data_IF_230184162345
#
_entry.id   IF_230184162345
#
_cell.length_a   1.000
_cell.length_b   1.000
_cell.length_c   1.000
_cell.angle_alpha   90.00
_cell.angle_beta   90.00
_cell.angle_gamma   90.00
#
_symmetry.space_group_name_H-M   'P 1'
#
loop_
_entity.id
_entity.type
_entity.pdbx_description
1 polymer ?
#
# COMPACT_ATOMS: atom_id res chain seq x y z
N UNK A 1 14.93 6.34 23.41
CA UNK A 1 15.80 7.05 23.76
C UNK A 1 15.59 8.14 22.94
N UNK A 2 15.82 9.74 22.87
CA UNK A 2 16.20 10.31 21.90
C UNK A 2 17.72 10.14 21.63
N UNK A 3 17.88 9.99 20.17
CA UNK A 3 18.58 9.18 19.71
C UNK A 3 20.11 10.73 19.15
N UNK A 4 19.10 12.01 18.13
CA UNK A 4 19.51 13.19 17.57
C UNK A 4 18.53 14.34 17.99
N UNK A 5 18.91 15.16 17.76
CA UNK A 5 18.05 16.76 18.18
C UNK A 5 19.17 17.48 17.25
N UNK A 6 18.22 18.09 16.50
CA UNK A 6 19.33 18.74 15.59
C UNK A 6 18.44 20.35 15.48
N UNK A 7 19.03 21.62 15.28
CA UNK A 7 17.94 22.59 15.25
C UNK A 7 19.09 23.50 13.66
N UNK A 8 17.53 24.30 13.18
CA UNK A 8 18.09 25.14 11.92
C UNK A 8 17.11 26.20 12.22
N UNK A 9 17.70 27.62 11.88
CA UNK A 9 16.44 28.59 11.72
C UNK A 9 16.62 29.99 11.34
N UNK A 10 16.28 31.09 11.42
CA UNK A 10 16.73 32.54 10.86
C UNK A 10 16.62 33.19 11.92
N UNK A 11 17.76 33.61 11.92
CA UNK A 11 18.11 34.30 13.23
C UNK A 11 17.12 35.92 13.32
N UNK A 12 16.75 36.80 14.13
CA UNK A 12 16.27 38.40 13.78
C UNK A 12 17.03 38.91 13.01
N UNK A 13 18.46 38.75 12.45
CA UNK A 13 18.62 39.60 11.18
C UNK A 13 18.56 38.99 10.20
N UNK A 14 18.02 38.11 10.18
CA UNK A 14 17.42 37.45 8.79
C UNK A 14 18.53 35.99 8.16
N UNK A 15 19.54 36.22 9.07
CA UNK A 15 20.56 35.26 8.49
C UNK A 15 20.07 33.74 9.19
N UNK A 16 19.88 32.38 8.51
CA UNK A 16 20.03 31.37 8.22
C UNK A 16 20.85 30.74 9.10
N UNK A 17 20.32 29.94 10.52
CA UNK A 17 21.51 29.16 10.99
C UNK A 17 21.16 27.52 11.52
N UNK A 18 22.08 27.00 11.77
CA UNK A 18 21.80 25.63 11.69
C UNK A 18 23.07 25.02 12.66
N UNK A 19 22.41 24.52 13.64
CA UNK A 19 23.46 23.18 15.01
C UNK A 19 23.05 21.74 14.65
N UNK A 20 23.79 20.85 14.26
CA UNK A 20 23.76 19.74 14.47
C UNK A 20 23.58 18.73 15.58
N UNK A 21 23.43 18.09 16.14
CA UNK A 21 23.18 17.07 17.14
C UNK A 21 23.43 18.23 18.70
N UNK A 22 22.53 18.69 18.85
CA UNK A 22 22.32 19.24 20.43
C UNK A 22 21.77 18.87 21.49
N UNK A 23 22.06 18.91 22.72
CA UNK A 23 21.11 18.83 23.78
C UNK A 23 19.69 19.17 23.40
N UNK A 24 18.69 18.58 23.57
CA UNK A 24 17.04 18.86 24.08
C UNK A 24 16.90 19.99 24.55
N UNK A 25 17.53 20.96 26.04
CA UNK A 25 17.74 21.89 26.74
C UNK A 25 18.07 22.36 25.84
N UNK A 26 19.43 22.11 25.25
CA UNK A 26 20.00 23.85 24.27
C UNK A 26 19.29 24.23 22.89
N UNK A 27 18.43 23.42 22.43
CA UNK A 27 17.47 23.35 21.59
C UNK A 27 16.23 24.41 22.05
N UNK A 28 15.63 23.99 23.18
CA UNK A 28 14.61 25.12 23.80
C UNK A 28 15.40 26.20 23.68
N UNK A 29 16.49 26.91 24.31
CA UNK A 29 16.85 27.63 24.36
C UNK A 29 17.30 28.29 23.21
N UNK A 30 17.34 27.86 21.96
CA UNK A 30 17.43 28.30 20.77
C UNK A 30 15.91 29.29 19.74
N UNK A 31 15.27 28.51 20.43
CA UNK A 31 14.01 29.40 19.95
C UNK A 31 13.24 30.32 20.46
N UNK A 32 13.65 31.43 21.22
CA UNK A 32 14.00 32.66 21.51
C UNK A 32 14.67 33.47 21.02
N UNK A 33 15.84 33.12 19.42
CA UNK A 33 17.02 34.08 19.18
C UNK A 33 16.49 34.03 17.71
N UNK A 34 15.54 33.53 17.17
CA UNK A 34 15.48 33.66 15.59
C UNK A 34 13.55 33.69 15.20
N UNK A 35 13.39 34.36 14.28
CA UNK A 35 11.94 34.46 13.88
C UNK A 35 11.42 33.52 13.25
N UNK A 36 12.19 32.22 13.01
CA UNK A 36 11.75 30.64 12.87
C UNK A 36 12.73 29.79 13.55
N UNK A 37 12.33 28.46 14.16
CA UNK A 37 13.07 28.15 14.16
C UNK A 37 12.79 26.19 14.10
N UNK A 38 13.36 25.63 13.56
CA UNK A 38 12.36 24.40 12.94
C UNK A 38 13.71 23.28 14.14
N UNK A 39 13.32 22.32 14.75
CA UNK A 39 13.53 21.48 15.22
C UNK A 39 13.47 19.82 14.84
N UNK A 40 14.19 19.15 14.94
CA UNK A 40 14.44 17.80 13.96
C UNK A 40 14.76 16.96 15.39
N UNK A 41 13.94 15.80 15.84
CA UNK A 41 14.11 15.00 16.95
C UNK A 41 13.65 13.69 16.20
N UNK A 42 15.22 13.24 16.26
CA UNK A 42 14.84 11.63 15.68
C UNK A 42 15.15 10.57 17.29
N UNK A 43 14.07 9.67 17.37
CA UNK A 43 13.72 8.95 18.04
C UNK A 43 13.51 7.21 18.09
N UNK A 44 13.82 6.80 19.02
CA UNK A 44 13.57 4.94 19.07
C UNK A 44 12.25 4.66 19.10
N UNK A 45 11.83 5.44 19.98
CA UNK A 45 10.62 5.00 20.61
C UNK A 45 9.52 6.11 20.56
N UNK A 46 9.07 6.29 19.25
CA UNK A 46 7.79 7.75 19.42
C UNK A 46 6.62 7.96 20.06
N UNK A 47 5.96 6.82 20.69
CA UNK A 47 4.97 6.69 22.37
C UNK A 47 5.73 7.56 23.30
N UNK A 48 6.91 6.99 23.85
CA UNK A 48 7.44 7.00 24.91
C UNK A 48 8.73 8.80 25.32
N UNK A 49 8.59 8.86 23.69
CA UNK A 49 10.28 9.73 23.50
C UNK A 49 9.07 11.66 23.34
N UNK A 50 8.03 11.27 22.81
CA UNK A 50 7.63 12.37 22.07
C UNK A 50 6.73 13.31 23.31
N UNK A 51 6.14 12.75 24.48
CA UNK A 51 6.03 13.69 25.91
C UNK A 51 7.12 14.26 26.19
N UNK A 52 8.08 13.75 26.00
CA UNK A 52 9.39 14.31 27.13
C UNK A 52 9.92 15.90 26.17
N UNK A 53 9.67 14.80 24.34
CA UNK A 53 10.16 16.72 23.80
C UNK A 53 8.99 17.62 24.15
N UNK A 54 8.15 17.50 23.93
CA UNK A 54 6.88 18.38 23.71
C UNK A 54 6.72 19.25 25.12
N UNK A 55 7.10 18.70 25.97
CA UNK A 55 7.21 19.56 27.38
C UNK A 55 8.52 19.79 27.74
N UNK A 56 9.89 19.69 27.46
CA UNK A 56 11.01 20.56 27.14
C UNK A 56 10.87 21.26 26.53
N UNK A 57 10.10 21.85 25.30
CA UNK A 57 10.25 22.72 24.27
C UNK A 57 8.77 23.29 24.53
N UNK A 58 8.23 23.40 25.16
CA UNK A 58 6.89 24.28 26.08
C UNK A 58 5.69 24.17 24.77
N UNK A 59 5.11 23.00 24.71
CA UNK A 59 4.29 22.38 23.90
C UNK A 59 3.40 21.87 24.16
N UNK A 60 1.67 22.52 24.74
CA UNK A 60 0.95 21.59 25.45
C UNK A 60 0.08 20.40 24.15
N UNK A 61 0.20 19.96 24.19
CA UNK A 61 -0.70 18.38 23.17
C UNK A 61 -0.36 17.43 23.70
N UNK A 62 -1.17 16.72 23.34
CA UNK A 62 -1.09 15.24 24.03
C UNK A 62 -0.99 14.56 23.03
N UNK A 63 1.01 13.69 22.14
CA UNK A 63 0.59 12.96 21.47
C UNK A 63 0.19 11.72 21.13
N UNK A 64 -0.25 10.93 22.43
CA UNK A 64 -1.49 10.07 21.91
C UNK A 64 -2.63 9.98 21.03
N UNK A 65 -2.85 11.34 20.96
CA UNK A 65 -4.42 11.44 20.51
C UNK A 65 -4.12 11.42 18.62
N UNK A 66 -2.64 11.53 18.27
CA UNK A 66 -2.15 11.37 16.99
C UNK A 66 -2.00 10.51 16.82
N UNK A 67 -1.32 9.48 17.60
CA UNK A 67 -1.07 8.15 17.54
C UNK A 67 -1.91 7.75 17.77
N UNK A 68 -2.86 7.45 18.34
CA UNK A 68 -4.22 6.86 18.23
C UNK A 68 -5.15 6.55 17.41
N UNK A 69 -4.86 8.02 16.27
CA UNK A 69 -5.88 8.22 16.06
C UNK A 69 -5.86 7.30 14.31
N UNK A 70 -6.83 6.36 13.91
CA UNK A 70 -7.73 5.91 12.65
C UNK A 70 -8.57 6.82 11.92
N UNK A 71 -8.50 8.04 12.38
CA UNK A 71 -9.62 8.83 12.01
C UNK A 71 -9.25 10.49 11.94
N UNK A 72 -8.17 10.92 12.66
CA UNK A 72 -7.69 12.02 12.93
C UNK A 72 -6.33 11.91 13.10
N UNK A 73 -5.40 12.65 11.75
CA UNK A 73 -4.18 13.34 11.79
C UNK A 73 -3.57 14.16 11.99
N UNK A 74 -4.75 15.29 12.42
CA UNK A 74 -4.64 16.50 12.62
C UNK A 74 -5.68 17.19 13.87
N UNK A 75 -4.59 18.05 14.87
CA UNK A 75 -5.25 18.23 15.95
C UNK A 75 -4.91 19.87 16.11
N UNK A 76 -5.76 20.18 16.02
CA UNK A 76 -5.97 22.10 16.04
C UNK A 76 -6.12 22.38 17.67
N UNK A 77 -5.09 23.52 17.84
CA UNK A 77 -5.40 23.96 19.27
C UNK A 77 -4.88 25.55 19.27
N UNK A 78 -5.77 26.21 19.84
CA UNK A 78 -5.61 28.15 19.68
C UNK A 78 -3.55 28.15 19.86
N UNK A 79 -2.68 27.71 20.38
CA UNK A 79 -1.04 27.67 20.36
C UNK A 79 -0.56 27.25 19.62
N UNK A 80 -0.86 25.66 19.05
CA UNK A 80 -0.23 24.57 18.89
C UNK A 80 -0.72 24.14 17.71
N UNK A 81 -0.20 23.40 16.32
CA UNK A 81 -1.16 22.74 15.46
C UNK A 81 -0.34 20.87 15.56
N UNK A 82 -0.61 20.25 15.46
CA UNK A 82 -0.64 19.04 15.43
C UNK A 82 -0.66 18.17 14.14
N UNK A 83 0.50 17.69 13.54
CA UNK A 83 -0.18 16.65 12.48
C UNK A 83 0.93 15.37 12.73
N UNK A 84 -0.04 14.51 12.38
CA UNK A 84 0.91 12.93 12.17
C UNK A 84 0.65 12.52 10.33
N UNK A 85 1.79 12.69 9.90
CA UNK A 85 1.86 12.09 8.40
C UNK A 85 2.27 10.25 8.45
N UNK A 86 2.37 9.84 7.97
CA UNK A 86 2.45 8.19 7.35
C UNK A 86 3.64 8.62 6.31
N UNK A 87 4.87 8.14 6.80
CA UNK A 87 6.03 7.93 5.64
C UNK A 87 5.40 6.28 5.50
N UNK A 88 5.78 5.86 3.93
CA UNK A 88 5.98 4.62 3.65
C UNK A 88 7.39 4.39 3.73
N UNK A 89 7.79 2.67 4.13
CA UNK A 89 8.97 2.37 4.50
C UNK A 89 8.80 1.16 3.26
N UNK A 90 9.83 0.95 2.42
CA UNK A 90 9.96 -0.46 2.00
C UNK A 90 10.73 -1.45 3.03
N UNK A 91 10.28 -2.60 3.74
CA UNK A 91 10.86 -3.74 4.50
C UNK A 91 11.50 -4.32 2.86
N UNK A 92 11.97 -5.45 3.39
CA UNK A 92 12.72 -6.67 2.53
C UNK A 92 11.30 -7.42 1.69
N UNK A 93 10.53 -7.75 2.24
CA UNK A 93 9.64 -8.04 1.27
C UNK A 93 7.73 -7.39 1.88
N UNK A 94 7.85 -6.26 2.35
CA UNK A 94 6.53 -5.60 2.86
C UNK A 94 6.83 -4.18 3.14
N UNK A 95 5.80 -3.78 2.76
CA UNK A 95 5.69 -1.92 2.67
C UNK A 95 5.42 -1.94 3.80
N UNK A 96 5.34 -0.99 4.94
CA UNK A 96 5.05 -0.54 6.30
C UNK A 96 5.10 1.32 6.31
N UNK A 97 4.42 1.31 7.50
CA UNK A 97 4.12 2.93 7.06
C UNK A 97 4.97 3.12 9.16
N UNK A 98 5.96 4.20 9.16
CA UNK A 98 6.27 5.12 10.17
C UNK A 98 5.33 6.33 10.10
N UNK A 99 5.27 7.08 11.33
CA UNK A 99 4.41 8.04 11.89
C UNK A 99 5.68 9.45 12.12
N UNK A 100 5.27 10.58 10.89
CA UNK A 100 6.33 11.63 11.57
C UNK A 100 5.34 12.85 11.82
N UNK A 101 5.60 12.85 13.33
CA UNK A 101 4.98 14.13 14.08
C UNK A 101 5.34 15.07 13.62
N UNK A 102 4.62 16.23 12.94
CA UNK A 102 5.04 17.98 13.37
C UNK A 102 4.23 18.27 13.97
N UNK A 103 5.00 19.56 14.95
CA UNK A 103 4.31 20.17 15.74
C UNK A 103 4.88 21.53 15.17
N UNK A 104 3.62 22.16 15.54
CA UNK A 104 3.95 24.00 14.78
C UNK A 104 3.50 24.54 16.33
N UNK A 105 4.13 26.03 16.38
CA UNK A 105 3.63 26.78 17.37
C UNK A 105 4.21 27.97 16.77
N UNK A 106 3.81 29.31 17.39
CA UNK A 106 4.72 30.10 16.62
C UNK A 106 6.32 30.46 16.45
N UNK A 107 6.48 30.58 15.57
CA UNK A 107 7.84 30.67 15.26
C UNK A 107 8.80 29.54 15.49
N UNK A 108 7.87 28.42 15.47
CA UNK A 108 8.79 26.26 16.11
C UNK A 108 7.96 26.10 15.07
N UNK A 109 8.89 24.92 14.29
CA UNK A 109 8.53 23.71 13.95
C UNK A 109 8.97 22.44 14.05
N UNK A 110 8.54 21.93 14.88
CA UNK A 110 9.22 20.40 15.54
C UNK A 110 8.49 19.19 14.46
N UNK A 111 9.89 18.51 13.76
CA UNK A 111 9.52 17.17 13.42
C UNK A 111 10.06 16.36 14.00
N UNK A 112 9.20 15.20 14.68
CA UNK A 112 9.55 13.62 15.33
C UNK A 112 9.32 12.50 14.42
N UNK A 113 10.44 11.77 14.38
CA UNK A 113 10.03 10.74 13.49
C UNK A 113 11.53 9.27 13.99
N UNK A 114 11.14 8.06 13.57
CA UNK A 114 12.16 7.26 13.85
C UNK A 114 13.44 7.43 12.66
N UNK A 115 14.31 6.52 13.00
CA UNK A 115 15.33 5.94 12.07
C UNK A 115 14.98 5.98 10.39
N UNK A 116 13.63 5.48 10.09
CA UNK A 116 13.12 5.24 8.91
C UNK A 116 12.90 6.85 8.05
N UNK A 117 12.50 7.42 8.79
CA UNK A 117 12.40 9.06 8.47
C UNK A 117 14.08 9.54 8.21
N UNK A 118 14.55 9.39 7.12
CA UNK A 118 16.29 9.71 7.22
C UNK A 118 16.06 10.59 5.73
N UNK A 119 15.28 10.66 5.38
CA UNK A 119 14.73 11.83 4.31
C UNK A 119 14.29 12.84 5.39
N UNK A 120 13.68 13.30 5.79
CA UNK A 120 13.37 14.34 6.49
C UNK A 120 14.60 14.74 6.64
N UNK A 121 15.42 14.05 7.90
CA UNK A 121 16.84 14.32 8.12
C UNK A 121 17.93 14.84 6.67
N UNK A 122 17.42 14.57 5.56
CA UNK A 122 18.65 14.73 4.54
C UNK A 122 17.95 16.06 4.08
N UNK A 123 16.34 16.26 4.24
CA UNK A 123 15.64 17.28 3.98
C UNK A 123 16.99 18.80 5.19
N UNK A 124 16.79 18.15 5.93
CA UNK A 124 17.24 18.84 7.44
C UNK A 124 18.88 19.26 6.97
N UNK A 125 19.71 18.47 6.04
CA UNK A 125 20.77 18.97 5.49
C UNK A 125 21.08 19.58 4.92
N UNK A 126 19.84 20.22 4.16
CA UNK A 126 19.70 20.91 3.19
C UNK A 126 18.75 22.38 3.86
N UNK A 127 18.81 22.56 5.25
CA UNK A 127 18.08 23.69 5.90
C UNK A 127 18.43 24.62 5.57
N UNK A 128 19.78 24.88 5.38
CA UNK A 128 20.14 26.75 5.05
C UNK A 128 20.16 26.88 3.64
N UNK A 129 19.62 25.86 2.21
CA UNK A 129 19.21 26.72 1.43
C UNK A 129 17.85 26.52 1.41
N UNK A 130 17.07 25.84 2.11
CA UNK A 130 15.51 26.01 2.15
C UNK A 130 14.95 27.22 3.24
N UNK A 131 15.72 27.76 4.16
CA UNK A 131 14.86 28.79 4.65
C UNK A 131 15.50 29.97 4.16
N UNK A 132 16.94 30.20 3.45
CA UNK A 132 17.06 31.46 2.42
C UNK A 132 16.14 31.91 1.59
N UNK A 133 15.15 30.67 1.25
CA UNK A 133 14.02 30.25 -0.32
C UNK A 133 12.61 30.76 0.50
N UNK A 134 12.23 30.70 1.80
CA UNK A 134 11.45 30.95 2.67
C UNK A 134 11.52 33.00 2.52
N UNK A 135 9.90 33.80 2.74
CA UNK A 135 9.98 34.51 2.67
C UNK A 135 10.53 35.98 3.27
N UNK A 136 11.35 36.85 2.46
CA UNK A 136 11.88 37.12 3.39
C UNK A 136 11.43 38.20 4.21
N UNK A 137 10.02 39.04 3.43
CA UNK A 137 9.34 40.36 4.17
C UNK A 137 8.05 39.88 4.24
N UNK A 138 7.74 38.63 5.31
CA UNK A 138 6.48 38.06 5.28
C UNK A 138 5.10 38.93 6.03
N UNK A 139 3.90 38.91 5.56
CA UNK A 139 2.40 39.70 5.98
C UNK A 139 2.54 39.28 6.78
N UNK A 140 2.50 38.01 7.72
CA UNK A 140 2.25 37.06 9.04
C UNK A 140 3.20 36.69 8.92
N UNK A 141 3.52 36.25 10.60
CA UNK A 141 4.70 35.73 10.92
C UNK A 141 4.61 34.08 10.58
N UNK A 142 2.57 33.46 10.19
CA UNK A 142 2.93 32.55 10.32
C UNK A 142 3.23 31.86 8.62
N UNK A 143 3.72 32.62 7.65
CA UNK A 143 3.66 32.78 6.83
C UNK A 143 5.26 31.94 6.30
N UNK A 144 6.19 31.99 6.97
CA UNK A 144 6.85 31.47 6.92
C UNK A 144 7.24 29.63 7.77
N UNK A 145 6.77 29.43 8.76
CA UNK A 145 6.42 28.62 9.08
C UNK A 145 5.34 27.22 8.20
N UNK A 146 4.43 27.89 7.48
CA UNK A 146 3.20 27.47 6.63
C UNK A 146 4.26 27.32 5.49
N UNK A 147 5.18 27.82 4.62
CA UNK A 147 6.04 27.49 3.34
C UNK A 147 6.74 26.11 3.99
N UNK A 148 7.59 26.28 5.19
CA UNK A 148 8.47 25.19 5.82
C UNK A 148 7.66 24.16 5.66
N UNK A 149 6.29 24.00 6.66
CA UNK A 149 5.70 22.78 6.47
C UNK A 149 5.31 22.12 5.25
N UNK A 150 5.38 22.96 4.18
CA UNK A 150 4.60 22.73 2.95
C UNK A 150 5.83 22.05 2.10
N UNK A 151 7.17 22.81 2.48
CA UNK A 151 8.35 21.93 1.97
C UNK A 151 8.36 20.39 2.59
N UNK A 152 8.45 20.45 4.24
CA UNK A 152 8.45 19.04 4.66
C UNK A 152 7.52 18.21 4.03
N UNK A 153 6.06 18.18 3.57
CA UNK A 153 5.59 17.54 3.40
C UNK A 153 5.53 17.57 1.54
N UNK A 154 6.27 18.56 0.77
CA UNK A 154 6.64 18.31 -0.35
C UNK A 154 7.32 16.84 -0.23
N UNK A 155 8.71 16.90 0.16
CA UNK A 155 9.96 16.07 0.59
C UNK A 155 9.21 14.60 0.71
N UNK A 156 8.04 14.14 1.40
CA UNK A 156 7.39 13.40 1.94
C UNK A 156 6.65 12.80 0.73
N UNK A 157 6.43 13.45 0.20
CA UNK A 157 5.24 12.87 -1.09
C UNK A 157 5.99 12.29 -2.40
N UNK A 158 7.29 13.21 -1.99
CA UNK A 158 8.53 13.14 -3.21
C UNK A 158 8.92 11.39 -2.98
N UNK A 159 9.25 11.08 -1.28
CA UNK A 159 9.45 10.33 -1.13
C UNK A 159 8.68 8.57 -1.49
N UNK A 160 7.15 9.06 -0.96
CA UNK A 160 5.99 7.75 -1.41
C UNK A 160 6.05 7.95 -2.87
N UNK A 161 6.36 8.84 -4.01
CA UNK A 161 6.20 8.49 -5.16
C UNK A 161 7.56 7.39 -5.72
N UNK A 162 8.53 7.58 -5.22
CA UNK A 162 9.73 6.67 -5.54
C UNK A 162 9.21 5.03 -5.00
N UNK A 163 8.65 5.02 -3.86
CA UNK A 163 8.31 3.61 -3.37
C UNK A 163 7.20 3.14 -4.37
N UNK A 164 6.04 3.91 -4.05
CA UNK A 164 5.02 3.67 -5.78
C UNK A 164 5.77 3.25 -6.98
N UNK A 165 6.54 3.67 -7.41
CA UNK A 165 7.17 3.60 -9.02
C UNK A 165 8.17 2.12 -8.40
N UNK A 166 8.47 1.89 -7.62
CA UNK A 166 9.07 0.34 -7.56
C UNK A 166 7.71 -0.58 -7.19
N UNK A 167 7.11 -0.24 -7.05
CA UNK A 167 6.01 -1.05 -6.44
C UNK A 167 5.07 -1.49 -7.97
N UNK A 168 4.89 -0.10 -8.90
CA UNK A 168 4.73 -0.31 -10.33
C UNK A 168 5.61 -1.26 -11.45
N UNK A 169 6.91 -1.00 -10.52
CA UNK A 169 7.77 -1.93 -11.48
C UNK A 169 7.62 -3.44 -11.62
N UNK A 170 7.82 -3.69 -9.97
CA UNK A 170 7.27 -5.08 -9.39
C UNK A 170 6.26 -5.67 -10.06
N UNK A 171 4.91 -4.79 -9.83
CA UNK A 171 3.68 -4.88 -10.67
C UNK A 171 3.74 -5.47 -11.90
N UNK A 172 4.47 -5.17 -12.79
CA UNK A 172 4.87 -5.25 -14.49
C UNK A 172 5.73 -6.35 -14.67
N UNK A 173 6.14 -6.99 -13.52
CA UNK A 173 7.34 -7.69 -13.94
C UNK A 173 6.49 -9.25 -13.65
N UNK A 174 5.49 -9.35 -12.44
CA UNK A 174 4.31 -10.36 -12.14
C UNK A 174 3.56 -10.42 -13.10
N UNK A 175 3.16 -9.20 -14.00
CA UNK A 175 1.93 -9.74 -14.90
C UNK A 175 2.92 -10.45 -16.41
N UNK A 176 4.10 -10.19 -15.99
CA UNK A 176 5.27 -10.69 -17.04
C UNK A 176 5.24 -12.33 -17.12
N UNK A 177 5.46 -12.72 -15.81
CA UNK A 177 5.46 -13.64 -15.19
C UNK A 177 4.53 -14.47 -15.42
N UNK A 178 3.14 -14.09 -15.08
CA UNK A 178 1.69 -14.40 -14.99
C UNK A 178 1.93 -15.09 -16.70
N UNK A 179 1.93 -14.12 -17.50
CA UNK A 179 1.42 -14.27 -18.89
C UNK A 179 2.55 -15.21 -19.67
N UNK A 180 3.59 -15.38 -19.32
CA UNK A 180 4.94 -16.77 -18.97
C UNK A 180 4.34 -18.14 -18.57
N UNK A 181 4.18 -17.72 -17.89
CA UNK A 181 4.01 -19.42 -17.01
C UNK A 181 3.22 -20.46 -17.15
N UNK A 182 3.69 -21.64 -17.48
CA UNK A 182 2.97 -22.65 -18.20
C UNK A 182 2.12 -23.10 -17.14
N UNK A 183 2.83 -23.02 -15.70
CA UNK A 183 2.00 -23.41 -14.70
C UNK A 183 1.80 -22.49 -13.69
N UNK A 184 0.85 -21.87 -12.30
CA UNK A 184 1.25 -20.55 -11.41
C UNK A 184 2.22 -21.57 -10.21
N UNK A 185 3.09 -20.91 -9.99
CA UNK A 185 3.97 -21.64 -8.61
C UNK A 185 3.16 -20.68 -7.33
N UNK A 186 3.56 -21.30 -6.76
CA UNK A 186 2.99 -21.19 -5.10
C UNK A 186 3.43 -19.45 -4.35
N UNK A 187 4.57 -19.19 -5.06
CA UNK A 187 5.47 -18.20 -4.45
C UNK A 187 4.52 -16.98 -5.06
N UNK A 188 3.85 -17.01 -6.40
CA UNK A 188 3.47 -16.04 -7.13
C UNK A 188 2.51 -15.62 -6.86
N UNK A 189 1.80 -16.46 -6.26
CA UNK A 189 0.11 -16.18 -5.39
C UNK A 189 0.59 -15.19 -4.68
N UNK A 190 1.70 -15.93 -3.09
CA UNK A 190 2.13 -15.00 -2.41
C UNK A 190 2.16 -14.07 -2.39
N UNK A 191 3.25 -13.73 -3.84
CA UNK A 191 3.65 -12.31 -3.76
C UNK A 191 3.03 -11.29 -4.59
N UNK A 192 1.55 -11.92 -5.13
CA UNK A 192 0.56 -11.04 -5.38
C UNK A 192 -0.41 -10.55 -4.17
N UNK A 193 -0.35 -11.21 -2.86
CA UNK A 193 -1.02 -10.92 -2.25
C UNK A 193 -0.14 -9.91 -1.47
N UNK A 194 1.15 -10.37 -1.39
CA UNK A 194 2.25 -9.11 -0.49
C UNK A 194 1.79 -7.94 -0.88
N UNK A 195 2.03 -8.14 -2.27
CA UNK A 195 1.80 -6.86 -3.04
C UNK A 195 0.34 -5.78 -3.20
N UNK A 196 -0.72 -6.44 -2.82
CA UNK A 196 -2.04 -6.09 -2.55
C UNK A 196 -1.97 -5.44 -1.13
N UNK A 197 -1.04 -5.78 -0.35
CA UNK A 197 -1.17 -5.53 0.99
C UNK A 197 -0.46 -4.03 1.38
N UNK A 198 0.62 -4.04 0.27
CA UNK A 198 2.16 -3.12 0.18
C UNK A 198 1.05 -1.89 -0.68
N UNK A 199 0.07 -2.16 -1.32
CA UNK A 199 -0.30 -1.15 -2.28
C UNK A 199 -1.50 -0.43 -1.28
N UNK A 200 -2.42 -1.27 -0.52
CA UNK A 200 -3.40 -0.57 0.43
C UNK A 200 -2.29 -0.13 1.64
N UNK A 201 -1.08 -0.27 2.08
CA UNK A 201 -0.71 0.43 3.09
C UNK A 201 -0.37 1.95 2.89
N UNK A 202 0.37 1.58 1.64
CA UNK A 202 0.88 2.80 0.87
C UNK A 202 -0.71 3.81 0.51
N UNK A 203 -1.60 3.15 -0.16
CA UNK A 203 -3.64 4.04 -0.30
C UNK A 203 -3.56 4.61 0.65
N UNK A 204 -3.14 3.85 1.93
CA UNK A 204 -4.02 4.87 3.30
C UNK A 204 -3.29 5.63 4.07
N UNK A 205 -1.58 5.46 3.48
CA UNK A 205 -0.93 6.34 3.92
C UNK A 205 -0.56 8.00 2.87
N UNK A 206 -1.28 7.70 1.50
CA UNK A 206 -1.16 9.00 0.88
C UNK A 206 -2.57 9.25 1.48
N UNK A 207 -3.90 8.76 1.05
CA UNK A 207 -5.05 9.60 1.79
C UNK A 207 -5.06 9.74 3.04
N UNK A 208 -4.28 9.62 4.00
CA UNK A 208 -4.24 10.44 5.45
C UNK A 208 -2.85 11.70 5.36
N UNK A 209 -2.37 11.68 4.63
CA UNK A 209 -1.41 12.65 4.13
C UNK A 209 -2.74 13.66 3.15
N UNK A 210 -3.48 12.96 2.40
CA UNK A 210 -4.26 14.26 1.42
C UNK A 210 -5.24 14.85 2.30
N UNK A 211 -5.88 14.28 3.49
CA UNK A 211 -6.89 14.62 4.14
C UNK A 211 -6.20 15.63 4.85
N UNK A 212 -5.37 15.80 5.92
CA UNK A 212 -3.92 16.54 6.29
C UNK A 212 -3.95 17.58 5.31
N UNK A 213 -3.31 17.35 4.23
CA UNK A 213 -2.63 18.79 3.30
C UNK A 213 -4.03 19.33 2.89
N UNK A 214 -5.17 18.96 2.57
CA UNK A 214 -6.51 19.53 2.53
C UNK A 214 -7.35 20.13 3.97
N UNK A 215 -6.81 19.91 4.80
CA UNK A 215 -7.02 20.70 6.43
C UNK A 215 -6.21 22.17 6.40
N UNK A 216 -5.28 21.73 6.31
CA UNK A 216 -4.38 22.99 5.76
C UNK A 216 -4.58 23.87 4.53
N UNK A 217 -4.49 23.37 3.71
CA UNK A 217 -5.06 24.40 3.02
C UNK A 217 -6.40 25.35 2.93
N UNK A 218 -6.93 24.89 3.75
CA UNK A 218 -8.25 25.61 4.65
C UNK A 218 -7.90 26.84 5.25
N UNK A 219 -6.78 26.81 5.83
CA UNK A 219 -6.08 27.76 6.21
C UNK A 219 -6.93 28.41 7.74
N UNK A 220 -7.44 27.39 8.33
CA UNK A 220 -8.49 27.75 9.87
C UNK A 220 -7.76 27.67 10.78
N UNK A 221 -6.70 26.80 10.76
CA UNK A 221 -5.54 27.17 12.12
C UNK A 221 -4.88 28.20 12.19
N UNK A 222 -4.91 28.73 13.25
CA UNK A 222 -3.81 29.79 13.68
C UNK A 222 -2.18 29.70 13.67
N UNK A 223 -2.20 28.43 13.47
CA UNK A 223 -0.43 28.88 13.06
C UNK A 223 -0.35 28.55 11.45
N UNK A 224 -1.09 28.50 11.02
CA UNK A 224 -0.94 28.62 9.28
C UNK A 224 -1.76 30.10 8.83
N UNK A 225 -0.75 30.01 7.51
CA UNK A 225 -0.73 31.53 6.64
C UNK A 225 -2.37 31.42 6.39
N UNK A 226 -2.67 32.77 6.62
CA UNK A 226 -4.12 33.09 5.36
C UNK A 226 -3.90 33.49 3.90
N UNK A 227 -2.85 33.75 3.32
CA UNK A 227 -2.27 34.56 2.36
C UNK A 227 -2.44 33.19 1.46
N UNK A 228 -3.72 33.19 0.49
CA UNK A 228 -3.77 32.80 -0.68
C UNK A 228 -2.66 32.04 -1.02
N UNK A 229 -1.43 32.87 -1.82
CA UNK A 229 -0.37 32.41 -2.58
C UNK A 229 0.47 31.03 -1.83
N UNK A 230 0.21 31.75 -0.58
CA UNK A 230 0.97 30.50 0.34
C UNK A 230 0.25 29.26 0.71
N UNK A 231 -1.16 29.18 0.53
CA UNK A 231 -2.15 27.99 0.94
C UNK A 231 -2.09 27.37 -0.43
N UNK A 232 -2.03 28.15 -1.92
CA UNK A 232 -2.09 27.56 -2.90
C UNK A 232 -0.43 26.77 -3.16
N UNK A 233 0.35 26.59 -2.43
CA UNK A 233 1.32 25.37 -2.29
C UNK A 233 0.53 24.10 -1.97
N UNK A 234 -0.26 24.08 -0.96
CA UNK A 234 -1.25 23.01 -0.64
C UNK A 234 -1.70 22.22 -1.91
N UNK A 235 -2.15 22.98 -2.66
CA UNK A 235 -2.89 22.92 -3.37
C UNK A 235 -2.42 22.10 -4.93
N UNK A 236 -0.80 22.45 -4.90
CA UNK A 236 0.12 21.80 -6.04
C UNK A 236 0.21 20.38 -5.48
N UNK A 237 0.79 20.57 -4.03
CA UNK A 237 0.79 19.17 -3.39
C UNK A 237 -0.57 18.28 -3.14
N UNK A 238 -1.63 18.68 -3.33
CA UNK A 238 -2.86 18.05 -3.61
C UNK A 238 -2.95 17.37 -4.58
N UNK A 239 -2.64 18.19 -5.69
CA UNK A 239 -2.83 17.63 -6.87
C UNK A 239 -1.61 16.08 -7.11
N UNK A 240 -0.16 16.61 -6.42
CA UNK A 240 0.58 15.65 -6.84
C UNK A 240 0.19 14.44 -5.46
N UNK A 241 -0.48 14.18 -4.62
CA UNK A 241 -0.64 13.20 -4.18
C UNK A 241 -2.43 12.82 -4.28
N UNK A 242 -2.97 13.13 -5.03
CA UNK A 242 -4.25 12.56 -6.24
C UNK A 242 -3.79 11.90 -7.37
N UNK A 243 -3.07 12.06 -7.93
CA UNK A 243 -2.12 11.84 -8.66
C UNK A 243 -1.66 10.05 -8.32
N UNK A 244 -0.95 10.21 -7.23
CA UNK A 244 -0.23 9.17 -6.48
C UNK A 244 -1.47 7.74 -6.19
N UNK A 245 -2.15 8.56 -5.37
CA UNK A 245 -3.89 7.68 -5.70
C UNK A 245 -4.19 7.48 -6.69
N UNK A 246 -4.20 8.12 -7.57
CA UNK A 246 -4.68 7.36 -9.09
C UNK A 246 -3.99 6.30 -9.84
N UNK A 247 -2.21 7.18 -9.76
CA UNK A 247 -1.62 5.56 -10.24
C UNK A 247 -1.67 4.19 -9.12
N UNK A 248 -2.08 4.12 -7.72
CA UNK A 248 -2.21 2.98 -7.28
C UNK A 248 -3.14 2.88 -7.08
N UNK A 249 -4.54 3.10 -7.43
CA UNK A 249 -6.03 2.31 -8.08
C UNK A 249 -5.36 1.79 -9.03
N UNK A 250 -4.83 1.93 -10.16
CA UNK A 250 -4.26 1.62 -11.55
C UNK A 250 -3.79 0.33 -10.85
N UNK A 251 -3.01 0.38 -10.15
CA UNK A 251 -2.07 -0.91 -9.95
C UNK A 251 -2.93 -1.66 -9.39
N UNK A 252 -3.42 -1.71 -8.26
CA UNK A 252 -4.18 -2.68 -7.71
C UNK A 252 -5.17 -3.06 -8.67
N UNK A 253 -5.82 -2.65 -9.33
CA UNK A 253 -6.50 -3.13 -10.86
C UNK A 253 -5.96 -4.28 -11.28
N UNK A 254 -5.03 -3.91 -11.91
CA UNK A 254 -3.60 -5.03 -12.16
C UNK A 254 -3.31 -6.05 -11.50
N UNK A 255 -3.34 -5.87 -10.38
CA UNK A 255 -3.28 -7.04 -9.03
C UNK A 255 -4.15 -7.57 -9.03
N UNK A 256 -5.49 -7.24 -9.04
CA UNK A 256 -6.78 -8.04 -8.67
C UNK A 256 -6.74 -8.31 -9.67
N UNK A 257 -6.30 -8.48 -11.18
CA UNK A 257 -6.78 -9.27 -12.23
C UNK A 257 -5.88 -10.13 -12.37
N UNK A 258 -4.65 -10.33 -12.13
CA UNK A 258 -3.70 -11.48 -11.83
C UNK A 258 -4.56 -12.13 -10.35
N UNK A 259 -4.62 -11.69 -9.78
CA UNK A 259 -5.04 -12.31 -8.22
C UNK A 259 -6.30 -13.95 -8.95
N UNK A 260 -7.18 -12.97 -10.11
CA UNK A 260 -8.44 -13.39 -10.76
C UNK A 260 -7.88 -14.08 -11.50
N UNK A 261 -6.90 -14.46 -12.39
CA UNK A 261 -6.09 -15.49 -13.07
C UNK A 261 -5.69 -16.92 -12.54
N UNK A 262 -5.24 -16.39 -11.25
CA UNK A 262 -4.25 -17.26 -10.47
C UNK A 262 -6.08 -18.15 -10.00
N UNK A 263 -6.89 -17.36 -9.68
CA UNK A 263 -8.23 -18.41 -9.20
C UNK A 263 -8.59 -18.86 -10.22
N UNK A 264 -8.86 -18.41 -11.39
CA UNK A 264 -9.70 -19.09 -12.62
C UNK A 264 -8.62 -20.34 -13.04
N UNK A 265 -7.41 -20.69 -12.97
CA UNK A 265 -6.54 -21.31 -13.25
C UNK A 265 -6.67 -22.70 -11.91
N UNK A 266 -6.95 -22.64 -10.62
CA UNK A 266 -6.96 -23.12 -9.49
C UNK A 266 -7.85 -23.83 -9.60
N UNK A 267 -9.16 -23.09 -10.47
CA UNK A 267 -10.53 -23.91 -10.58
C UNK A 267 -10.53 -24.35 -11.85
N UNK A 268 -9.76 -24.12 -12.98
CA UNK A 268 -9.61 -25.25 -13.89
C UNK A 268 -8.71 -26.48 -13.88
N UNK A 269 -7.96 -26.17 -12.97
CA UNK A 269 -7.26 -27.85 -12.53
C UNK A 269 -8.37 -28.36 -11.44
N UNK A 270 -9.18 -27.78 -10.71
CA UNK A 270 -9.98 -28.74 -9.68
C UNK A 270 -10.90 -29.31 -11.07
N UNK A 271 -11.52 -28.66 -11.80
CA UNK A 271 -12.32 -28.87 -13.12
C UNK A 271 -11.87 -30.46 -13.64
N UNK A 272 -10.40 -30.83 -13.74
CA UNK A 272 -9.74 -31.31 -14.60
C UNK A 272 -9.80 -32.59 -13.95
N UNK A 273 -9.48 -32.17 -12.36
CA UNK A 273 -9.47 -33.18 -11.29
C UNK A 273 -10.47 -34.22 -11.05
N UNK A 274 -11.88 -33.01 -11.53
CA UNK A 274 -13.17 -34.01 -11.22
C UNK A 274 -13.73 -34.28 -12.21
N UNK A 275 -12.87 -33.74 -13.39
CA UNK A 275 -13.11 -34.73 -14.90
C UNK A 275 -12.53 -36.37 -14.60
N UNK A 276 -11.60 -36.13 -14.25
CA UNK A 276 -11.00 -37.57 -13.97
C UNK A 276 -11.32 -38.27 -13.40
N UNK A 277 -11.91 -37.78 -11.82
CA UNK A 277 -12.64 -38.47 -10.72
C UNK A 277 -13.92 -39.06 -11.46
N UNK A 278 -14.29 -38.19 -12.21
CA UNK A 278 -15.93 -38.84 -13.06
C UNK A 278 -15.77 -39.99 -13.81
N UNK A 279 -14.71 -40.11 -14.65
CA UNK A 279 -14.12 -41.59 -15.37
C UNK A 279 -13.55 -41.95 -15.03
N UNK A 280 -12.94 -42.38 -13.48
CA UNK A 280 -12.45 -43.08 -13.08
C UNK A 280 -13.78 -43.79 -12.31
N UNK A 281 -14.56 -43.07 -11.51
CA UNK A 281 -16.25 -43.82 -11.02
C UNK A 281 -16.83 -44.38 -11.83
N UNK A 282 -16.97 -43.49 -13.10
CA UNK A 282 -17.84 -44.67 -14.25
C UNK A 282 -17.43 -45.77 -14.56
N UNK A 283 -15.76 -45.41 -14.79
CA UNK A 283 -15.43 -47.36 -15.01
C UNK A 283 -15.46 -48.11 -14.11
N UNK A 284 -15.54 -47.69 -12.74
CA UNK A 284 -15.77 -49.11 -11.61
C UNK A 284 -17.34 -49.18 -11.38
N UNK A 285 -17.95 -48.13 -11.46
CA UNK A 285 -19.15 -48.34 -11.52
C UNK A 285 -20.44 -49.17 -12.07
N UNK A 286 -20.03 -48.80 -13.62
CA UNK A 286 -20.55 -49.63 -14.64
C UNK A 286 -20.18 -50.72 -14.33
N UNK A 287 -19.26 -51.77 -14.86
CA UNK A 287 -18.75 -53.32 -13.95
C UNK A 287 -19.00 -53.42 -13.43
N UNK A 288 -19.53 -52.90 -11.67
CA UNK A 288 -19.49 -53.57 -10.75
C UNK A 288 -20.94 -53.24 -10.25
N UNK A 289 -21.99 -52.63 -11.14
CA UNK A 289 -23.36 -52.47 -11.39
C UNK A 289 -23.95 -54.12 -12.14
N UNK A 290 -23.65 -54.15 -13.41
CA UNK A 290 -23.58 -55.21 -14.00
C UNK A 290 -23.07 -56.97 -13.35
N UNK A 291 -21.81 -56.65 -12.60
CA UNK A 291 -21.53 -57.59 -11.75
C UNK A 291 -22.42 -58.09 -10.57
N UNK A 292 -23.07 -57.13 -10.52
CA UNK A 292 -24.65 -57.23 -9.21
C UNK A 292 -25.63 -58.31 -9.77
N UNK A 293 -26.38 -57.23 -11.12
CA UNK A 293 -27.12 -57.80 -11.85
C UNK A 293 -27.07 -59.31 -12.23
N UNK A 294 -25.15 -59.72 -12.57
CA UNK A 294 -25.28 -61.36 -12.95
C UNK A 294 -24.95 -61.85 -11.26
N UNK A 295 -24.86 -61.65 -10.67
CA UNK A 295 -25.17 -62.12 -8.91
C UNK A 295 -26.41 -62.94 -8.95
N UNK A 296 -27.45 -62.06 -9.39
CA UNK A 296 -28.70 -62.58 -9.35
C UNK A 296 -29.17 -63.88 -9.85
N UNK A 297 -28.40 -64.28 -11.02
CA UNK A 297 -28.82 -65.54 -11.74
C UNK A 297 -28.45 -66.35 -11.24
N UNK A 298 -28.65 -67.43 -11.53
CA UNK A 298 -27.70 -69.00 -10.79
C UNK A 298 -26.62 -69.31 -11.37
N UNK A 299 -25.77 -69.48 -10.73
CA UNK A 299 -24.19 -69.70 -11.70
C UNK A 299 -24.06 -71.06 -12.26
N UNK A 300 -24.39 -71.41 -13.55
CA UNK A 300 -24.09 -72.95 -13.78
C UNK A 300 -22.55 -72.28 -14.77
N UNK A 301 -21.43 -73.43 -13.94
CA UNK A 301 -20.15 -73.67 -14.50
C UNK A 301 -19.76 -72.53 -15.86
N UNK A 302 -20.23 -73.05 -17.19
CA UNK A 302 -20.17 -72.36 -18.24
C UNK A 302 -20.83 -71.02 -18.02
N UNK A 303 -21.46 -70.29 -17.42
CA UNK A 303 -21.54 -69.16 -17.58
C UNK A 303 -20.64 -67.76 -17.12
N UNK A 304 -19.80 -68.39 -16.51
CA UNK A 304 -18.86 -67.51 -15.61
C UNK A 304 -17.55 -67.21 -16.03
N UNK A 305 -17.33 -68.32 -17.06
CA UNK A 305 -15.97 -67.88 -18.30
C UNK A 305 -16.09 -66.53 -19.41
N UNK A 306 -17.87 -66.41 -19.34
CA UNK A 306 -18.62 -65.04 -20.24
C UNK A 306 -18.09 -63.78 -19.08
N UNK A 307 -18.50 -63.99 -17.99
CA UNK A 307 -19.04 -62.58 -17.20
C UNK A 307 -17.31 -61.82 -17.08
N UNK A 308 -16.44 -62.58 -17.10
CA UNK A 308 -14.92 -61.78 -17.32
C UNK A 308 -14.97 -60.90 -18.29
N UNK A 309 -14.86 -61.60 -19.27
CA UNK A 309 -14.53 -60.54 -20.65
C UNK A 309 -15.98 -59.48 -20.83
N UNK A 310 -17.24 -60.11 -20.70
CA UNK A 310 -17.58 -58.51 -20.40
C UNK A 310 -17.89 -57.46 -19.71
N UNK A 311 -17.44 -57.88 -18.68
CA UNK A 311 -17.03 -56.65 -17.53
C UNK A 311 -15.83 -56.01 -18.06
N UNK A 312 -14.89 -56.74 -18.46
CA UNK A 312 -13.52 -55.90 -19.13
C UNK A 312 -13.89 -54.74 -19.65
N UNK A 313 -15.15 -55.62 -21.38
CA UNK A 313 -15.09 -54.90 -21.87
C UNK A 313 -16.13 -53.79 -21.61
N UNK A 314 -17.05 -53.71 -20.23
CA UNK A 314 -17.52 -52.40 -20.42
C UNK A 314 -17.28 -51.71 -19.78
N UNK A 315 -16.19 -52.30 -19.13
CA UNK A 315 -15.18 -51.12 -18.09
C UNK A 315 -14.46 -50.47 -19.11
N UNK A 316 -13.68 -50.77 -20.66
CA UNK A 316 -13.28 -49.90 -21.03
C UNK A 316 -14.39 -48.87 -22.13
N UNK A 317 -15.58 -50.04 -22.41
CA UNK A 317 -16.51 -49.13 -23.10
C UNK A 317 -17.14 -47.75 -22.24
N UNK A 318 -17.35 -47.66 -21.06
CA UNK A 318 -17.45 -47.16 -19.74
C UNK A 318 -16.88 -45.40 -19.67
N UNK A 319 -15.51 -46.09 -19.67
CA UNK A 319 -14.10 -45.20 -19.36
C UNK A 319 -14.08 -44.14 -20.64
N UNK A 320 -13.74 -45.10 -22.17
CA UNK A 320 -13.70 -44.45 -23.12
C UNK A 320 -15.34 -43.76 -23.70
N UNK A 321 -16.41 -43.87 -23.26
CA UNK A 321 -17.39 -42.96 -23.64
C UNK A 321 -17.88 -41.44 -22.64
N UNK A 322 -17.45 -41.95 -21.50
CA UNK A 322 -17.30 -40.62 -20.34
C UNK A 322 -15.76 -39.68 -20.95
N UNK A 323 -14.96 -40.21 -21.53
CA UNK A 323 -14.01 -39.44 -21.62
C UNK A 323 -14.19 -38.76 -22.79
N UNK A 324 -14.91 -39.20 -23.67
CA UNK A 324 -15.26 -38.96 -25.07
C UNK A 324 -16.20 -37.76 -24.65
N UNK A 325 -16.99 -37.99 -24.18
CA UNK A 325 -18.17 -36.97 -23.65
C UNK A 325 -17.72 -35.64 -22.86
N UNK A 326 -16.77 -35.49 -21.81
CA UNK A 326 -16.30 -34.77 -21.16
C UNK A 326 -15.60 -33.91 -22.19
N UNK A 327 -14.74 -34.42 -23.17
CA UNK A 327 -13.50 -34.12 -23.67
C UNK A 327 -14.58 -33.09 -24.55
N UNK A 328 -15.43 -33.60 -25.57
CA UNK A 328 -16.59 -33.10 -25.99
C UNK A 328 -17.20 -31.36 -25.50
N UNK A 329 -17.83 -31.60 -23.76
CA UNK A 329 -18.19 -30.63 -22.98
C UNK A 329 -16.79 -29.30 -22.90
N UNK A 330 -15.77 -30.30 -22.55
CA UNK A 330 -14.60 -28.73 -23.16
C UNK A 330 -14.53 -28.15 -23.86
N UNK A 331 -14.48 -28.75 -24.97
CA UNK A 331 -14.51 -27.98 -26.42
C UNK A 331 -15.39 -26.91 -26.77
N UNK A 332 -16.54 -27.23 -26.42
CA UNK A 332 -17.49 -26.24 -26.70
C UNK A 332 -18.11 -25.00 -25.66
N UNK A 333 -17.38 -25.40 -24.26
CA UNK A 333 -17.65 -24.56 -23.32
C UNK A 333 -16.31 -23.23 -23.78
N UNK A 334 -15.22 -23.66 -24.46
CA UNK A 334 -13.92 -23.03 -24.66
C UNK A 334 -14.43 -21.99 -25.95
N UNK A 335 -15.23 -22.91 -26.71
CA UNK A 335 -15.80 -21.94 -27.99
C UNK A 335 -16.47 -21.19 -27.69
N UNK A 336 -17.46 -21.16 -26.69
CA UNK A 336 -18.68 -20.61 -26.46
C UNK A 336 -18.08 -19.04 -25.85
N UNK A 337 -16.63 -19.30 -24.70
CA UNK A 337 -16.12 -17.99 -24.56
C UNK A 337 -15.27 -17.05 -25.11
N UNK A 338 -14.45 -17.79 -26.26
CA UNK A 338 -13.67 -17.16 -27.44
C UNK A 338 -14.55 -16.29 -28.08
N UNK A 339 -15.92 -16.69 -28.36
CA UNK A 339 -16.85 -16.44 -29.21
C UNK A 339 -17.50 -14.82 -28.49
N UNK A 340 -17.93 -15.18 -27.05
CA UNK A 340 -18.33 -13.99 -26.37
C UNK A 340 -17.43 -13.10 -26.15
N UNK A 341 -15.92 -13.20 -26.21
CA UNK A 341 -14.95 -11.92 -26.04
C UNK A 341 -14.72 -11.26 -27.11
N UNK A 342 -14.57 -11.95 -28.26
CA UNK A 342 -15.00 -11.81 -29.92
C UNK A 342 -15.92 -10.38 -29.44
N UNK A 343 -16.82 -10.91 -29.64
CA UNK A 343 -18.18 -9.97 -29.46
C UNK A 343 -18.17 -8.85 -28.87
N UNK A 344 -17.65 -9.29 -27.50
CA UNK A 344 -17.61 -7.88 -26.78
C UNK A 344 -16.40 -6.78 -26.97
N UNK A 345 -15.32 -7.42 -27.86
CA UNK A 345 -14.84 -6.36 -28.75
C UNK A 345 -15.44 -5.81 -30.15
N UNK A 346 -15.70 -6.43 -30.46
CA UNK A 346 -16.68 -5.89 -31.58
C UNK A 346 -17.77 -4.75 -31.56
N UNK A 347 -18.01 -4.52 -30.07
CA UNK A 347 -19.43 -3.80 -29.77
C UNK A 347 -18.40 -2.44 -28.85
N UNK A 348 -17.14 -2.23 -28.95
CA UNK A 348 -16.62 -0.89 -28.57
C UNK A 348 -15.84 -0.80 -29.15
N UNK A 349 -15.86 -0.94 -30.67
CA UNK A 349 -14.93 -0.55 -31.81
C UNK A 349 -15.95 -0.16 -32.75
#
# INVERSE_FOLDING_TARGET
MIKAVSVAGIETEGTPFKKPSVQLEEAARTISLGHLTWIECVVDNILEETPKILENLGINMDASVLLSGYVSHYEDREETLGLMLPFVVTGANKTQTSPLLIFIKKDLVVTIHDDYGGKITRLYNYSNTLLRKLPKEPESWADRQTVLVARIIDELSETNFSILRLIIERAEQLELDLAGARQIQKDLSLELSDMKTSLLTFLNAVWATYDTVQNLKYGDAEMISDDEIILGKFEVLLGRLDRQIQMSENVMQVVATGINVIQAEVSNKLATLIVWLTVAGTAVLVPNTLATVFSLFPSSDENFHWMLPVLAISTVISAFVTYRYTKRWKVKSFGMRKLRSIKKKLRYN
#
